data_IF_430217840077
#
_entry.id   IF_430217840077
#
_cell.length_a   1.000
_cell.length_b   1.000
_cell.length_c   1.000
_cell.angle_alpha   90.00
_cell.angle_beta   90.00
_cell.angle_gamma   90.00
#
_symmetry.space_group_name_H-M   'P 1'
#
loop_
_entity.id
_entity.type
_entity.pdbx_description
1 polymer ?
#
# COMPACT_ATOMS: atom_id res chain seq x y z
N UNK A 1 58.50 8.82 61.56
CA UNK A 1 58.34 10.17 61.35
C UNK A 1 58.40 10.02 60.24
N UNK A 2 59.50 9.78 59.13
CA UNK A 2 59.13 10.11 58.16
C UNK A 2 58.86 9.08 56.96
N UNK A 3 58.86 8.04 57.51
CA UNK A 3 58.53 6.70 57.05
C UNK A 3 57.05 6.95 57.22
N UNK A 4 56.49 7.41 58.06
CA UNK A 4 55.07 7.26 58.58
C UNK A 4 54.33 8.22 57.42
N UNK A 5 54.55 9.21 57.26
CA UNK A 5 54.06 10.53 56.37
C UNK A 5 54.05 9.96 55.03
N UNK A 6 55.20 9.04 54.79
CA UNK A 6 55.06 8.75 53.29
C UNK A 6 54.01 7.50 53.04
N UNK A 7 53.82 6.72 54.07
CA UNK A 7 52.70 6.16 53.91
C UNK A 7 51.23 6.95 54.22
N UNK A 8 50.99 7.67 54.61
CA UNK A 8 49.75 8.14 54.95
C UNK A 8 49.87 9.02 53.46
N UNK A 9 50.44 9.76 53.19
CA UNK A 9 50.58 10.17 51.64
C UNK A 9 50.16 9.74 50.84
N UNK A 10 51.15 8.37 50.62
CA UNK A 10 50.24 7.48 49.37
C UNK A 10 48.89 6.97 49.92
N UNK A 11 48.15 6.43 51.09
CA UNK A 11 46.80 6.47 51.30
C UNK A 11 46.12 7.41 50.69
N UNK A 12 46.22 8.29 50.99
CA UNK A 12 45.53 9.72 50.66
C UNK A 12 45.70 10.03 49.35
N UNK A 13 46.37 9.55 48.74
CA UNK A 13 46.52 9.62 46.86
C UNK A 13 45.83 8.33 46.18
N UNK A 14 45.83 6.89 47.08
CA UNK A 14 44.76 5.60 46.93
C UNK A 14 43.69 6.39 46.67
N UNK A 15 43.11 6.76 48.18
CA UNK A 15 41.67 7.02 48.10
C UNK A 15 41.07 8.06 47.11
N UNK A 16 42.29 9.20 47.15
CA UNK A 16 41.44 10.27 45.93
C UNK A 16 41.70 9.19 44.53
N UNK A 17 42.41 8.62 44.05
CA UNK A 17 41.56 8.22 42.42
C UNK A 17 41.02 7.15 43.02
N UNK A 18 40.86 6.29 43.68
CA UNK A 18 40.02 5.24 44.13
C UNK A 18 38.05 6.28 43.84
N UNK A 19 38.10 7.21 44.45
CA UNK A 19 37.28 8.30 44.47
C UNK A 19 36.58 8.72 43.14
N UNK A 20 37.54 9.43 42.24
CA UNK A 20 37.71 9.71 41.35
C UNK A 20 37.03 9.03 40.26
N UNK A 21 37.79 7.90 40.26
CA UNK A 21 36.94 6.36 39.36
C UNK A 21 36.02 5.93 39.38
N UNK A 22 35.32 6.25 40.84
CA UNK A 22 33.96 5.45 41.37
C UNK A 22 33.50 6.45 40.97
N UNK A 23 33.65 7.87 40.90
CA UNK A 23 32.75 9.16 40.09
C UNK A 23 32.69 9.08 38.59
N UNK A 24 33.50 8.54 37.84
CA UNK A 24 33.39 8.09 36.85
C UNK A 24 32.72 7.08 36.13
N UNK A 25 32.71 6.01 36.82
CA UNK A 25 31.91 4.82 36.97
C UNK A 25 30.70 5.07 36.97
N UNK A 26 29.99 5.92 38.01
CA UNK A 26 28.97 6.25 38.31
C UNK A 26 28.19 7.09 37.30
N UNK A 27 29.00 8.15 36.83
CA UNK A 27 28.79 9.00 35.65
C UNK A 27 28.56 8.07 34.37
N UNK A 28 29.43 7.32 33.92
CA UNK A 28 28.90 6.20 33.59
C UNK A 28 28.18 5.29 32.89
N UNK A 29 27.39 4.72 34.34
CA UNK A 29 26.53 3.74 34.65
C UNK A 29 24.98 5.28 34.10
N UNK A 30 24.98 5.96 34.98
CA UNK A 30 23.96 6.91 34.65
C UNK A 30 23.61 7.19 33.14
N UNK A 31 24.51 7.21 32.35
CA UNK A 31 24.02 7.99 31.13
C UNK A 31 23.70 6.85 30.26
N UNK A 32 24.27 5.66 30.30
CA UNK A 32 23.95 3.95 30.06
C UNK A 32 22.38 3.85 30.15
N UNK A 33 22.18 4.29 31.58
CA UNK A 33 20.78 4.50 32.22
C UNK A 33 19.54 5.26 31.56
N UNK A 34 20.32 6.14 31.23
CA UNK A 34 19.79 7.75 30.06
C UNK A 34 19.08 6.99 29.19
N UNK A 35 20.41 6.37 28.06
CA UNK A 35 19.92 5.70 26.73
C UNK A 35 18.92 4.90 26.58
N UNK A 36 19.33 3.67 27.95
CA UNK A 36 18.34 2.59 27.83
C UNK A 36 16.61 3.20 27.44
N UNK A 37 16.49 4.12 28.66
CA UNK A 37 15.32 4.62 29.39
C UNK A 37 14.70 5.10 27.72
N UNK A 38 15.65 6.14 26.84
CA UNK A 38 15.16 6.77 25.79
C UNK A 38 14.93 5.77 24.54
N UNK A 39 15.83 4.70 24.66
CA UNK A 39 15.27 3.75 23.49
C UNK A 39 13.71 2.88 23.96
N UNK A 40 13.88 2.47 25.10
CA UNK A 40 12.55 2.02 25.50
C UNK A 40 11.76 2.60 25.00
N UNK A 41 11.62 4.29 25.51
CA UNK A 41 10.62 5.29 24.94
C UNK A 41 10.19 5.25 23.91
N UNK A 42 11.21 5.20 23.04
CA UNK A 42 11.35 4.83 20.87
C UNK A 42 10.61 3.74 20.68
N UNK A 43 10.83 2.44 21.57
CA UNK A 43 10.66 1.35 21.24
C UNK A 43 8.78 1.52 21.51
N UNK A 44 8.77 1.80 22.26
CA UNK A 44 7.07 2.00 22.91
C UNK A 44 6.32 2.78 22.21
N UNK A 45 6.89 4.06 21.71
CA UNK A 45 6.17 4.69 20.55
C UNK A 45 5.82 4.27 19.29
N UNK A 46 7.16 3.59 18.64
CA UNK A 46 6.85 2.76 17.99
C UNK A 46 5.24 1.23 17.83
N UNK A 47 5.84 0.99 18.88
CA UNK A 47 4.97 -0.27 19.09
C UNK A 47 3.32 0.29 19.13
N UNK A 48 3.10 1.74 19.77
CA UNK A 48 2.01 1.44 19.76
C UNK A 48 1.04 2.22 18.42
N UNK A 49 1.92 3.34 17.67
CA UNK A 49 1.96 3.70 16.46
C UNK A 49 1.59 2.72 15.14
N UNK A 50 2.61 1.22 15.61
CA UNK A 50 2.39 -0.09 14.81
C UNK A 50 1.01 -0.58 15.17
N UNK A 51 1.25 -0.80 16.25
CA UNK A 51 -0.47 -1.67 16.46
C UNK A 51 -1.63 -0.80 15.96
N UNK A 52 -2.00 0.53 16.18
CA UNK A 52 -2.68 1.23 15.37
C UNK A 52 -2.47 1.44 13.76
N UNK A 53 -1.83 1.22 13.38
CA UNK A 53 -1.82 1.40 12.07
C UNK A 53 -1.92 -0.17 11.60
N UNK A 54 -1.66 -1.56 12.69
CA UNK A 54 -2.43 -3.10 12.13
C UNK A 54 -3.70 -2.85 12.01
N UNK A 55 -4.49 -2.52 13.08
CA UNK A 55 -5.84 -2.13 13.29
C UNK A 55 -6.75 -1.62 12.34
N UNK A 56 -6.08 -0.49 11.84
CA UNK A 56 -6.45 0.10 10.46
C UNK A 56 -6.87 -0.71 9.16
N UNK A 57 -5.48 -1.06 9.18
CA UNK A 57 -5.33 -2.49 8.30
C UNK A 57 -6.20 -3.16 7.78
N UNK A 58 -6.20 -3.81 9.37
CA UNK A 58 -7.72 -5.00 9.44
C UNK A 58 -8.84 -4.54 9.53
N UNK A 59 -9.22 -3.19 9.92
CA UNK A 59 -10.25 -3.19 9.41
C UNK A 59 -10.85 -2.07 8.35
N UNK A 60 -9.38 -1.86 6.89
CA UNK A 60 -9.91 -1.97 5.95
C UNK A 60 -9.96 -2.97 4.94
N UNK A 61 -9.38 -4.04 5.53
CA UNK A 61 -8.97 -5.25 4.61
C UNK A 61 -10.58 -5.92 5.06
N UNK A 62 -10.93 -5.89 5.95
CA UNK A 62 -12.17 -6.91 6.44
C UNK A 62 -13.20 -6.03 6.06
N UNK A 63 -13.18 -4.64 5.42
CA UNK A 63 -14.31 -3.74 4.68
C UNK A 63 -14.47 -4.38 3.10
N UNK A 64 -12.76 -4.63 2.34
CA UNK A 64 -12.50 -4.94 1.46
C UNK A 64 -13.37 -6.38 0.95
N UNK A 65 -12.69 -7.03 2.09
CA UNK A 65 -13.64 -8.45 2.03
C UNK A 65 -14.81 -8.68 1.95
N UNK A 66 -16.07 -8.09 2.79
CA UNK A 66 -17.15 -7.85 2.75
C UNK A 66 -17.41 -7.33 1.48
N UNK A 67 -16.99 -6.22 0.83
CA UNK A 67 -17.27 -5.29 -0.56
C UNK A 67 -17.08 -6.46 -1.77
N UNK A 68 -15.69 -7.63 -1.15
CA UNK A 68 -15.48 -8.27 -3.03
C UNK A 68 -16.22 -9.50 -3.20
N UNK A 69 -18.04 -9.71 -2.65
CA UNK A 69 -18.63 -10.49 -2.86
C UNK A 69 -19.37 -10.06 -4.43
N UNK A 70 -19.04 -10.07 -5.63
CA UNK A 70 -19.95 -10.01 -6.79
C UNK A 70 -21.17 -10.96 -6.29
N UNK A 71 -22.41 -10.21 -6.62
CA UNK A 71 -23.37 -11.03 -6.80
C UNK A 71 -24.02 -11.87 -7.03
N UNK A 72 -23.89 -13.23 -7.15
CA UNK A 72 -23.88 -14.56 -7.71
C UNK A 72 -24.50 -14.34 -8.79
N UNK A 73 -25.61 -13.98 -9.09
CA UNK A 73 -26.31 -13.58 -10.37
C UNK A 73 -25.00 -12.81 -11.57
N UNK A 74 -24.53 -11.68 -10.99
CA UNK A 74 -23.08 -10.70 -11.62
C UNK A 74 -22.12 -12.02 -12.28
N UNK A 75 -21.73 -12.81 -11.25
CA UNK A 75 -20.86 -14.03 -11.60
C UNK A 75 -21.64 -14.67 -12.52
N UNK A 76 -22.82 -15.29 -12.83
CA UNK A 76 -23.25 -16.23 -13.01
C UNK A 76 -23.49 -15.85 -15.05
N UNK A 77 -23.46 -14.14 -14.76
CA UNK A 77 -23.66 -13.72 -15.99
C UNK A 77 -22.29 -13.47 -16.68
N UNK A 78 -21.20 -12.86 -16.12
CA UNK A 78 -20.20 -12.96 -16.50
C UNK A 78 -19.19 -14.39 -17.14
N UNK A 79 -20.04 -15.39 -16.42
CA UNK A 79 -19.30 -16.94 -16.94
C UNK A 79 -19.82 -17.12 -17.87
N UNK A 80 -21.32 -16.82 -18.43
CA UNK A 80 -21.88 -17.18 -19.15
C UNK A 80 -21.72 -16.17 -20.54
N UNK A 81 -21.13 -14.98 -20.40
CA UNK A 81 -20.62 -14.25 -21.45
C UNK A 81 -19.02 -14.44 -21.83
N UNK A 82 -18.61 -14.90 -20.91
CA UNK A 82 -16.98 -15.38 -21.34
C UNK A 82 -17.40 -16.76 -21.94
N UNK A 83 -18.09 -17.62 -21.98
CA UNK A 83 -18.37 -18.56 -22.69
C UNK A 83 -19.21 -18.42 -23.91
N UNK A 84 -19.96 -17.50 -24.19
CA UNK A 84 -20.45 -17.16 -25.29
C UNK A 84 -19.17 -15.86 -26.30
N UNK A 85 -18.43 -15.53 -25.47
CA UNK A 85 -17.42 -14.95 -26.30
C UNK A 85 -16.35 -16.39 -26.78
N UNK A 86 -16.05 -17.31 -25.72
CA UNK A 86 -15.00 -18.32 -26.58
C UNK A 86 -15.94 -18.98 -27.52
N UNK A 87 -17.20 -19.15 -27.69
CA UNK A 87 -18.49 -19.63 -28.46
C UNK A 87 -18.32 -18.86 -29.76
N UNK A 88 -18.29 -17.61 -29.73
CA UNK A 88 -18.11 -16.82 -30.74
C UNK A 88 -16.59 -16.59 -31.45
N UNK A 89 -15.78 -16.60 -31.19
CA UNK A 89 -14.36 -16.56 -30.80
C UNK A 89 -14.03 -17.22 -32.25
N UNK A 90 -14.36 -18.67 -32.92
CA UNK A 90 -13.87 -18.75 -34.01
C UNK A 90 -14.30 -18.16 -35.40
N UNK A 91 -15.65 -17.70 -35.34
CA UNK A 91 -16.45 -17.13 -36.16
C UNK A 91 -15.74 -15.44 -36.29
N UNK A 92 -14.77 -15.03 -35.33
CA UNK A 92 -14.20 -14.06 -35.81
C UNK A 92 -12.82 -14.11 -36.41
N UNK A 93 -12.22 -15.43 -35.26
CA UNK A 93 -10.43 -15.60 -36.13
C UNK A 93 -10.09 -15.52 -37.00
N UNK A 94 -10.91 -15.65 -38.15
CA UNK A 94 -10.36 -14.83 -39.53
C UNK A 94 -10.42 -13.06 -39.82
N UNK A 95 -11.74 -12.75 -39.55
CA UNK A 95 -11.54 -11.22 -39.45
C UNK A 95 -10.35 -10.67 -38.36
N UNK A 96 -10.50 -11.01 -37.21
CA UNK A 96 -9.21 -10.68 -36.42
C UNK A 96 -7.44 -10.89 -36.80
N UNK A 97 -7.75 -12.05 -37.66
CA UNK A 97 -5.87 -12.46 -38.11
C UNK A 97 -5.87 -11.40 -39.61
N UNK A 98 -7.12 -10.45 -40.01
CA UNK A 98 -6.78 -9.95 -41.31
C UNK A 98 -7.26 -10.54 -42.09
N UNK A 99 -7.78 -11.65 -42.58
CA UNK A 99 -7.89 -12.12 -43.19
C UNK A 99 -9.40 -12.74 -43.85
N UNK A 100 -10.46 -12.15 -43.22
CA UNK A 100 -12.16 -12.55 -43.73
C UNK A 100 -12.60 -10.88 -43.29
N UNK A 101 -14.04 -10.68 -44.02
CA UNK A 101 -14.90 -10.08 -44.30
C UNK A 101 -15.01 -9.77 -42.33
N UNK A 102 -16.22 -8.91 -41.90
CA UNK A 102 -16.14 -8.82 -40.56
C UNK A 102 -17.92 -9.89 -40.26
N UNK A 103 -17.68 -10.73 -39.39
CA UNK A 103 -18.73 -11.76 -38.68
C UNK A 103 -19.97 -11.40 -38.88
N UNK A 104 -20.20 -9.89 -38.81
CA UNK A 104 -21.40 -9.29 -38.85
C UNK A 104 -22.29 -9.17 -40.40
N UNK A 105 -21.14 -9.50 -41.81
CA UNK A 105 -21.25 -9.04 -42.95
C UNK A 105 -22.10 -10.10 -43.85
N UNK A 106 -22.10 -11.40 -42.80
CA UNK A 106 -22.76 -12.72 -43.95
C UNK A 106 -23.87 -12.54 -45.05
N UNK A 107 -23.70 -12.92 -45.93
CA UNK A 107 -24.49 -12.59 -47.19
C UNK A 107 -25.84 -12.96 -47.67
N UNK A 108 -26.89 -13.32 -45.80
CA UNK A 108 -27.71 -13.76 -46.06
C UNK A 108 -28.55 -12.55 -45.60
N UNK A 109 -28.67 -11.54 -45.18
CA UNK A 109 -29.68 -10.42 -45.33
C UNK A 109 -29.63 -9.36 -46.70
N UNK A 110 -30.65 -9.34 -47.22
CA UNK A 110 -30.97 -8.85 -48.43
C UNK A 110 -30.95 -7.37 -47.97
N UNK A 111 -29.96 -6.33 -49.05
CA UNK A 111 -30.05 -5.10 -49.34
C UNK A 111 -30.78 -4.47 -48.71
N UNK A 112 -30.73 -4.00 -47.71
CA UNK A 112 -31.82 -2.81 -47.21
C UNK A 112 -31.69 -1.76 -48.20
N UNK A 113 -32.24 -1.13 -48.98
CA UNK A 113 -32.76 -0.37 -50.05
C UNK A 113 -31.99 0.97 -49.54
N UNK A 114 -30.84 1.64 -49.88
CA UNK A 114 -30.38 2.84 -50.06
C UNK A 114 -31.50 4.27 -49.57
N UNK A 115 -31.84 4.24 -49.02
CA UNK A 115 -32.83 5.67 -48.57
C UNK A 115 -31.96 6.64 -48.65
N UNK A 116 -31.69 7.16 -49.56
CA UNK A 116 -30.65 8.21 -49.64
C UNK A 116 -31.02 9.63 -48.94
N UNK A 117 -31.04 10.09 -47.93
CA UNK A 117 -30.88 11.38 -47.71
C UNK A 117 -31.98 12.28 -46.68
N UNK A 118 -31.97 12.48 -45.51
CA UNK A 118 -32.21 14.09 -44.77
C UNK A 118 -31.13 14.06 -44.05
N UNK A 119 -30.51 15.24 -44.05
CA UNK A 119 -29.27 16.11 -43.16
C UNK A 119 -30.31 15.83 -41.56
N UNK A 120 -29.57 15.87 -40.64
CA UNK A 120 -29.25 16.81 -39.30
C UNK A 120 -27.95 16.62 -38.80
N UNK A 121 -27.07 17.11 -38.58
CA UNK A 121 -26.09 17.60 -37.76
C UNK A 121 -26.23 17.43 -36.65
N UNK A 122 -26.29 16.17 -35.55
CA UNK A 122 -26.12 16.16 -33.94
C UNK A 122 -24.42 16.21 -34.21
N UNK A 123 -24.06 17.27 -33.58
CA UNK A 123 -22.87 17.65 -31.84
C UNK A 123 -22.80 16.15 -31.82
N UNK A 124 -21.49 15.80 -32.18
CA UNK A 124 -20.49 14.69 -31.27
C UNK A 124 -19.88 15.33 -30.05
N UNK A 125 -20.66 15.67 -28.66
CA UNK A 125 -20.22 15.76 -27.64
C UNK A 125 -19.69 15.11 -27.06
N UNK A 126 -18.50 14.20 -26.68
CA UNK A 126 -17.76 13.48 -26.20
C UNK A 126 -18.22 13.46 -24.33
N UNK A 127 -19.10 12.21 -23.78
CA UNK A 127 -19.68 12.16 -22.58
C UNK A 127 -18.85 12.66 -21.46
N UNK A 128 -19.25 13.46 -20.13
CA UNK A 128 -19.05 14.35 -19.32
C UNK A 128 -18.00 13.63 -18.50
N UNK A 129 -16.40 13.84 -18.23
CA UNK A 129 -15.78 13.57 -17.29
C UNK A 129 -15.82 13.78 -16.36
N UNK A 130 -16.06 12.80 -15.38
CA UNK A 130 -15.97 13.67 -13.57
C UNK A 130 -14.71 14.62 -13.69
N UNK A 131 -15.39 15.53 -12.83
CA UNK A 131 -14.24 16.72 -12.42
C UNK A 131 -13.79 16.33 -11.20
N UNK A 132 -12.87 16.48 -11.02
CA UNK A 132 -11.60 16.47 -10.06
C UNK A 132 -12.31 17.18 -8.53
N UNK A 133 -12.56 16.53 -7.73
CA UNK A 133 -12.74 17.12 -6.51
C UNK A 133 -12.18 17.70 -5.38
N UNK A 134 -12.31 19.37 -5.65
CA UNK A 134 -11.29 20.25 -4.62
C UNK A 134 -11.81 20.30 -3.53
N UNK A 135 -10.82 19.61 -2.42
CA UNK A 135 -11.10 19.50 -1.20
C UNK A 135 -10.32 21.16 -1.39
N UNK A 136 -11.33 21.72 0.30
CA UNK A 136 -10.79 22.62 0.98
C UNK A 136 -9.93 23.18 1.91
#
# INVERSE_FOLDING_TARGET
MSEDKEIINRHEEIIRQRAELLEQMTVRRNQLIIQKEQQLKKREAARSRNTSLLQDLQKIEDCIRRRQMPHPNLLAMETRFWVSVEEALPSWEPFLLGKGPHPSDSPGHPPRRDRRTSSNTVDQRPPPHPKPSTSR
#
